data_IF_378425756651
#
_entry.id   IF_378425756651
#
_cell.length_a   1.000
_cell.length_b   1.000
_cell.length_c   1.000
_cell.angle_alpha   90.00
_cell.angle_beta   90.00
_cell.angle_gamma   90.00
#
_symmetry.space_group_name_H-M   'P 1'
#
loop_
_entity.id
_entity.type
_entity.pdbx_description
1 polymer ?
#
# COMPACT_ATOMS: atom_id res chain seq x y z
N UNK A 1 -4.40 11.32 -10.37
CA UNK A 1 -4.82 12.56 -9.41
C UNK A 1 -6.01 12.27 -9.05
N UNK A 2 -6.89 12.26 -7.88
CA UNK A 2 -8.02 12.14 -7.21
C UNK A 2 -9.20 12.40 -8.18
N UNK A 3 -9.52 12.48 -9.36
CA UNK A 3 -10.76 13.05 -10.00
C UNK A 3 -11.79 11.56 -9.81
N UNK A 4 -12.82 11.62 -9.27
CA UNK A 4 -14.29 10.99 -9.60
C UNK A 4 -13.61 9.18 -10.46
N UNK A 5 -13.07 9.40 -11.62
CA UNK A 5 -12.42 8.36 -12.14
C UNK A 5 -11.23 7.74 -11.74
N UNK A 6 -10.76 8.17 -10.49
CA UNK A 6 -9.70 7.36 -9.71
C UNK A 6 -10.29 5.86 -8.95
N UNK A 7 -11.37 6.06 -8.63
CA UNK A 7 -12.27 5.11 -7.54
C UNK A 7 -11.95 3.54 -9.14
N UNK A 8 -12.24 3.69 -9.98
CA UNK A 8 -12.42 2.66 -11.22
C UNK A 8 -10.74 2.34 -11.47
N UNK A 9 -9.62 3.15 -10.96
CA UNK A 9 -8.20 2.94 -11.50
C UNK A 9 -7.71 2.15 -10.16
N UNK A 10 -8.18 2.10 -8.91
CA UNK A 10 -7.81 2.33 -7.30
C UNK A 10 -8.93 0.81 -6.95
N UNK A 11 -9.50 0.34 -7.43
CA UNK A 11 -10.50 -0.77 -7.43
C UNK A 11 -10.42 -1.64 -8.86
N UNK A 12 -10.53 -2.75 -8.66
CA UNK A 12 -9.92 -3.98 -10.02
C UNK A 12 -11.07 -5.16 -9.93
N UNK A 13 -12.07 -5.23 -8.66
CA UNK A 13 -13.21 -6.24 -8.96
C UNK A 13 -14.48 -5.32 -9.03
N UNK A 14 -15.42 -5.54 -9.83
CA UNK A 14 -16.21 -4.26 -9.86
C UNK A 14 -17.28 -4.67 -8.43
N UNK A 15 -17.80 -5.73 -7.68
CA UNK A 15 -18.47 -5.35 -6.81
C UNK A 15 -17.89 -4.96 -5.51
N UNK A 16 -16.62 -5.28 -4.97
CA UNK A 16 -16.14 -4.43 -4.01
C UNK A 16 -16.04 -2.62 -4.47
N UNK A 17 -15.88 -2.35 -5.79
CA UNK A 17 -16.05 -1.18 -6.39
C UNK A 17 -17.41 -0.50 -6.19
N UNK A 18 -18.73 -1.23 -6.19
CA UNK A 18 -19.65 -0.50 -5.58
C UNK A 18 -19.85 -0.85 -4.34
N UNK A 19 -19.81 -1.81 -3.70
CA UNK A 19 -19.42 -1.62 -2.12
C UNK A 19 -18.75 -0.02 -1.77
N UNK A 20 -17.36 -0.05 -2.09
CA UNK A 20 -16.82 1.46 -2.30
C UNK A 20 -17.29 2.59 -2.37
N UNK A 21 -18.06 2.60 -3.97
CA UNK A 21 -18.88 3.52 -4.24
C UNK A 21 -20.01 3.49 -3.60
N UNK A 22 -20.81 3.09 -2.63
CA UNK A 22 -22.14 3.47 -1.98
C UNK A 22 -21.90 3.63 -0.66
N UNK A 23 -20.36 4.17 -0.03
CA UNK A 23 -20.06 4.29 1.26
C UNK A 23 -20.33 5.59 1.30
N UNK A 24 -21.48 6.03 1.84
CA UNK A 24 -22.00 7.29 2.75
C UNK A 24 -20.59 8.07 3.22
N UNK A 25 -19.86 7.40 3.98
CA UNK A 25 -18.48 8.10 4.33
C UNK A 25 -17.65 8.48 3.71
N UNK A 26 -17.63 8.30 2.41
CA UNK A 26 -16.54 8.13 1.27
C UNK A 26 -16.30 10.04 1.11
N UNK A 27 -15.31 10.02 1.04
CA UNK A 27 -15.29 10.93 0.44
C UNK A 27 -15.41 11.43 -1.16
N UNK A 28 -15.63 12.05 -1.69
CA UNK A 28 -16.40 12.39 -3.24
C UNK A 28 -16.06 13.62 -4.05
N UNK A 29 -15.68 14.33 -3.35
CA UNK A 29 -14.89 15.46 -3.62
C UNK A 29 -13.50 15.79 -4.33
N UNK A 30 -13.20 16.80 -5.25
CA UNK A 30 -11.91 17.15 -5.65
C UNK A 30 -10.74 17.35 -4.68
N UNK A 31 -9.72 16.74 -4.28
CA UNK A 31 -8.93 16.93 -3.40
C UNK A 31 -8.10 18.32 -3.10
N UNK A 32 -8.70 18.99 -1.99
CA UNK A 32 -8.12 20.51 -1.36
C UNK A 32 -6.71 20.75 -1.63
N UNK A 33 -6.96 22.07 -2.22
CA UNK A 33 -5.63 22.49 -2.49
C UNK A 33 -4.58 22.42 -1.07
N UNK A 34 -5.19 22.50 0.07
CA UNK A 34 -4.55 22.20 1.50
C UNK A 34 -3.40 20.85 1.21
N UNK A 35 -4.54 20.04 0.95
CA UNK A 35 -4.11 18.88 1.22
C UNK A 35 -3.48 17.90 0.10
N UNK A 36 -3.71 18.73 -0.97
CA UNK A 36 -2.47 18.51 -1.79
C UNK A 36 -1.11 18.94 -1.59
N UNK A 37 -0.92 20.23 -1.42
CA UNK A 37 0.32 20.90 -0.76
C UNK A 37 0.76 19.69 0.35
N UNK A 38 0.25 19.56 1.16
CA UNK A 38 0.65 18.31 2.66
C UNK A 38 1.05 17.12 2.07
N UNK A 39 0.53 16.49 1.00
CA UNK A 39 0.80 15.20 0.61
C UNK A 39 2.34 15.48 -0.29
N UNK A 40 2.54 16.56 -1.12
CA UNK A 40 3.69 16.31 -1.61
C UNK A 40 4.56 16.75 -0.55
N UNK A 41 4.21 17.43 0.31
CA UNK A 41 5.55 17.96 1.32
C UNK A 41 5.96 16.81 2.12
N UNK A 42 4.88 15.71 2.72
CA UNK A 42 5.01 14.83 3.47
C UNK A 42 6.30 13.66 2.35
N UNK A 43 5.34 13.46 1.08
CA UNK A 43 6.25 12.83 0.17
C UNK A 43 7.69 13.49 -0.06
N UNK A 44 7.86 14.51 -0.19
CA UNK A 44 9.34 14.99 -0.11
C UNK A 44 10.33 14.64 1.05
N UNK A 45 9.56 15.09 1.99
CA UNK A 45 10.03 14.53 3.67
C UNK A 45 10.15 13.09 3.78
N UNK A 46 9.15 12.36 3.50
CA UNK A 46 9.88 10.94 3.51
C UNK A 46 11.00 10.31 2.59
N UNK A 47 11.34 11.39 1.49
CA UNK A 47 12.20 10.73 0.37
C UNK A 47 13.76 11.06 0.87
N UNK A 48 13.47 12.31 1.48
CA UNK A 48 14.76 13.21 2.20
C UNK A 48 15.25 12.30 3.43
N UNK A 49 14.54 11.64 4.15
CA UNK A 49 14.79 11.24 5.30
C UNK A 49 14.33 9.72 5.81
N UNK A 50 14.33 9.04 4.34
CA UNK A 50 13.92 7.53 4.22
C UNK A 50 15.41 6.81 4.67
N UNK A 51 16.70 7.60 4.50
CA UNK A 51 18.20 7.19 4.99
C UNK A 51 18.10 7.03 7.02
N UNK A 52 16.90 7.25 7.62
CA UNK A 52 16.56 7.57 8.72
C UNK A 52 16.25 6.41 9.38
N UNK A 53 15.44 5.72 8.78
CA UNK A 53 15.08 4.48 8.93
C UNK A 53 15.52 3.17 9.29
N UNK A 54 15.60 2.86 10.48
CA UNK A 54 16.44 1.43 10.93
C UNK A 54 15.67 0.29 11.15
N UNK A 55 14.15 0.39 11.11
CA UNK A 55 13.74 -0.94 10.86
C UNK A 55 13.29 -1.55 9.79
N UNK A 56 13.28 -2.89 9.56
CA UNK A 56 12.86 -3.74 8.60
C UNK A 56 11.11 -2.89 7.65
N UNK A 57 11.37 -2.68 6.75
CA UNK A 57 10.42 -1.75 5.85
C UNK A 57 9.77 -3.16 4.99
N UNK A 58 8.75 -3.48 4.59
CA UNK A 58 8.08 -3.83 3.33
C UNK A 58 7.56 -3.12 2.59
N UNK A 59 7.51 -2.77 1.20
CA UNK A 59 6.62 -2.19 0.06
C UNK A 59 6.44 -2.90 -0.70
N UNK A 60 4.65 -2.57 -0.60
CA UNK A 60 3.83 -3.75 -1.73
C UNK A 60 3.21 -2.74 -2.82
N UNK A 61 3.12 -3.16 -3.99
CA UNK A 61 2.95 -2.41 -5.17
C UNK A 61 2.09 -2.86 -5.91
N UNK A 62 0.74 -2.95 -6.63
CA UNK A 62 0.09 -3.54 -7.74
C UNK A 62 1.14 -2.78 -9.37
N UNK A 63 1.37 -3.73 -10.19
CA UNK A 63 2.03 -3.07 -11.21
C UNK A 63 1.26 -2.20 -12.64
N UNK A 64 -0.39 -2.58 -12.22
CA UNK A 64 -1.21 -1.96 -12.77
C UNK A 64 -2.10 -0.79 -12.06
N UNK A 65 -1.66 -0.43 -10.91
CA UNK A 65 -1.60 0.83 -9.99
C UNK A 65 -2.15 2.03 -10.93
N UNK A 66 -3.03 2.48 -11.26
CA UNK A 66 -3.84 3.35 -12.03
C UNK A 66 -3.47 5.02 -11.22
N UNK A 67 -3.32 4.80 -9.78
CA UNK A 67 -3.03 6.42 -8.67
C UNK A 67 -2.15 6.33 -8.48
N UNK A 68 -1.20 5.54 -7.95
CA UNK A 68 0.55 5.94 -7.70
C UNK A 68 1.46 4.85 -8.31
N UNK A 69 2.67 6.15 -8.84
CA UNK A 69 3.22 5.10 -10.03
C UNK A 69 4.11 4.16 -9.22
N UNK A 70 4.90 2.98 -9.87
CA UNK A 70 5.50 2.24 -9.27
C UNK A 70 6.88 2.39 -9.04
N UNK A 71 7.49 3.13 -9.92
CA UNK A 71 8.88 4.20 -9.50
C UNK A 71 9.16 4.73 -8.64
N UNK A 72 8.21 5.02 -7.85
CA UNK A 72 8.47 5.54 -6.75
C UNK A 72 8.64 4.77 -5.17
N UNK A 73 7.73 2.98 -5.28
CA UNK A 73 8.65 2.50 -4.29
C UNK A 73 9.46 1.45 -4.56
N UNK A 74 10.37 1.54 -6.08
CA UNK A 74 11.95 1.39 -6.36
C UNK A 74 12.67 2.22 -5.97
N UNK A 75 12.10 3.47 -5.83
CA UNK A 75 13.30 4.26 -5.09
C UNK A 75 13.29 4.09 -3.62
N UNK A 76 12.25 3.58 -2.84
CA UNK A 76 11.88 3.09 -1.31
C UNK A 76 13.00 1.61 -1.57
N UNK A 77 13.29 0.93 -2.63
CA UNK A 77 13.58 -0.25 -2.64
C UNK A 77 15.00 -0.42 -2.36
N UNK A 78 15.85 0.41 -2.73
CA UNK A 78 17.11 0.51 -2.27
C UNK A 78 17.23 0.23 -0.43
N UNK A 79 16.61 0.77 0.04
CA UNK A 79 16.25 0.59 2.05
C UNK A 79 15.10 -0.14 2.62
N UNK A 80 14.40 -1.04 1.31
CA UNK A 80 13.44 -1.77 1.69
C UNK A 80 12.76 -2.86 1.20
N UNK A 81 12.78 -4.26 1.75
CA UNK A 81 11.84 -5.09 0.49
C UNK A 81 10.65 -4.56 -0.11
N UNK A 82 11.25 -5.02 -1.56
CA UNK A 82 9.60 -4.28 -2.56
C UNK A 82 9.18 -5.37 -3.48
N UNK A 83 8.06 -5.95 -2.86
CA UNK A 83 7.09 -6.86 -3.86
C UNK A 83 6.42 -5.97 -4.78
N UNK A 84 6.65 -6.20 -5.87
CA UNK A 84 5.73 -5.75 -6.71
C UNK A 84 4.53 -7.18 -7.30
N UNK A 85 2.88 -6.77 -7.26
CA UNK A 85 2.46 -7.65 -7.72
C UNK A 85 1.79 -7.48 -9.52
N UNK A 86 2.17 -8.16 -9.93
CA UNK A 86 1.60 -7.94 -11.66
C UNK A 86 0.10 -7.98 -11.68
N UNK A 87 -0.74 -7.43 -12.44
CA UNK A 87 -1.22 -7.00 -13.04
C UNK A 87 -2.27 -6.21 -11.77
N UNK A 88 -1.98 -6.18 -10.82
CA UNK A 88 -2.95 -5.79 -9.47
C UNK A 88 -2.89 -3.90 -9.07
N UNK A 89 -4.10 -3.68 -9.00
CA UNK A 89 -4.05 -2.11 -9.03
C UNK A 89 -3.80 -1.41 -7.95
N UNK A 90 -4.53 -0.35 -7.24
CA UNK A 90 -4.04 0.55 -5.72
C UNK A 90 -4.24 -0.25 -5.01
N UNK A 91 -5.38 -0.39 -4.76
CA UNK A 91 -6.05 -0.86 -3.49
C UNK A 91 -6.16 -2.67 -3.51
N UNK A 92 -4.61 -2.81 -3.20
CA UNK A 92 -4.53 -4.38 -2.74
C UNK A 92 -5.53 -5.56 -1.85
N UNK A 93 -5.55 -5.08 -0.96
CA UNK A 93 -6.30 -5.73 -0.22
C UNK A 93 -7.87 -5.75 -0.39
N UNK A 94 -8.22 -4.17 -0.80
CA UNK A 94 -9.97 -4.10 -0.69
C UNK A 94 -10.40 -3.95 -1.99
N UNK A 95 -9.45 -3.90 -3.26
CA UNK A 95 -9.83 -3.57 -4.23
C UNK A 95 -9.29 -4.67 -5.31
N UNK A 96 -8.57 -5.58 -5.15
CA UNK A 96 -8.35 -7.13 -5.68
C UNK A 96 -9.51 -7.67 -5.69
N UNK A 97 -9.32 -9.30 -6.61
CA UNK A 97 -10.36 -10.36 -6.43
C UNK A 97 -9.85 -11.15 -5.10
N UNK A 98 -10.71 -11.93 -4.47
CA UNK A 98 -10.16 -12.08 -2.81
C UNK A 98 -9.09 -13.50 -3.39
N UNK A 99 -8.86 -13.77 -4.66
CA UNK A 99 -7.91 -14.65 -4.75
C UNK A 99 -6.56 -14.06 -4.44
N UNK A 100 -6.36 -12.85 -5.15
CA UNK A 100 -5.55 -11.67 -5.59
C UNK A 100 -4.52 -11.06 -3.88
N UNK A 101 -6.19 -10.66 -3.23
CA UNK A 101 -5.88 -9.78 -1.77
C UNK A 101 -5.74 -10.95 -0.94
N UNK A 102 -5.50 -12.54 -0.88
CA UNK A 102 -5.22 -13.20 -0.08
C UNK A 102 -3.68 -13.53 -0.29
N UNK A 103 -3.73 -13.52 -1.43
CA UNK A 103 -2.06 -13.74 -1.84
C UNK A 103 -0.53 -12.40 -1.32
N UNK A 104 -1.88 -11.37 -1.18
CA UNK A 104 -1.20 -10.32 -0.82
C UNK A 104 -1.09 -10.36 0.91
N UNK A 105 -1.97 -10.50 1.90
CA UNK A 105 -2.15 -11.09 3.11
C UNK A 105 -1.60 -12.14 3.63
N UNK A 106 -1.19 -13.02 2.85
CA UNK A 106 -0.25 -14.46 2.81
C UNK A 106 0.96 -13.97 3.07
N UNK A 107 1.51 -13.07 1.83
CA UNK A 107 3.13 -12.37 2.13
C UNK A 107 3.17 -11.27 2.72
N UNK A 108 2.21 -10.70 3.44
CA UNK A 108 2.41 -9.64 4.39
C UNK A 108 2.76 -11.09 5.47
N UNK A 109 1.74 -11.25 6.37
CA UNK A 109 2.30 -12.74 6.93
C UNK A 109 2.95 -12.87 7.54
N UNK A 110 3.57 -14.09 6.05
CA UNK A 110 5.24 -14.75 6.02
C UNK A 110 6.44 -13.48 6.48
N UNK A 111 6.23 -12.38 5.57
CA UNK A 111 6.91 -11.25 6.39
C UNK A 111 7.28 -11.16 7.32
N UNK A 112 6.37 -11.09 7.89
CA UNK A 112 6.16 -10.43 9.56
C UNK A 112 6.54 -11.68 10.87
N UNK A 113 6.04 -12.67 10.14
CA UNK A 113 6.57 -14.30 11.21
C UNK A 113 7.84 -14.34 10.85
N UNK A 114 8.31 -14.00 9.60
CA UNK A 114 10.16 -14.33 9.69
C UNK A 114 10.75 -13.08 10.06
N UNK A 115 10.08 -11.84 10.36
CA UNK A 115 11.16 -10.85 11.14
C UNK A 115 10.65 -11.55 12.79
N UNK A 116 9.51 -11.81 13.32
CA UNK A 116 9.19 -11.79 14.73
C UNK A 116 10.09 -13.30 15.03
N UNK A 117 10.41 -14.12 14.37
CA UNK A 117 11.28 -15.28 14.09
C UNK A 117 12.74 -15.02 14.52
N UNK A 118 13.29 -13.95 13.80
CA UNK A 118 14.87 -13.01 13.34
C UNK A 118 15.01 -12.42 14.43
N UNK A 119 13.80 -11.50 14.92
CA UNK A 119 13.91 -10.23 15.73
C UNK A 119 13.22 -10.56 17.02
N UNK A 120 12.64 -11.38 17.31
CA UNK A 120 11.87 -11.61 18.68
C UNK A 120 12.73 -11.96 19.83
N UNK A 121 12.40 -11.25 20.69
CA UNK A 121 13.40 -12.30 21.87
C UNK A 121 12.60 -13.32 22.10
N UNK A 122 12.90 -14.81 22.03
CA UNK A 122 12.38 -15.87 22.15
C UNK A 122 12.21 -15.93 24.25
N UNK A 123 11.09 -15.80 24.76
CA UNK A 123 11.28 -15.96 26.33
C UNK A 123 11.21 -17.33 26.07
N UNK A 124 11.86 -18.05 26.83
CA UNK A 124 11.53 -19.89 26.98
C UNK A 124 10.48 -20.25 27.44
N UNK A 125 9.48 -19.07 28.17
CA UNK A 125 8.59 -19.36 28.92
C UNK A 125 7.18 -19.05 28.72
N UNK A 126 7.45 -18.79 27.27
CA UNK A 126 5.86 -18.62 26.53
C UNK A 126 5.54 -19.75 25.93
N UNK A 127 4.74 -20.80 27.11
CA UNK A 127 3.73 -21.90 27.37
C UNK A 127 2.07 -21.80 26.27
#
# INVERSE_FOLDING_TARGET
MPDNKMLGRAIKDPEKLKIIASNPRRYTGRPRVGSRREIARVCEYIQDNLSRVTSPVLSVHGSADGVTCPTSSKLLYEKASLKIYDGMYHSLIQGEPDENANIVLRDMREWIDDRVHKYGVMDPNLH
#
